data_IF_251268693623
#
_entry.id   IF_251268693623
#
_cell.length_a   1.000
_cell.length_b   1.000
_cell.length_c   1.000
_cell.angle_alpha   90.00
_cell.angle_beta   90.00
_cell.angle_gamma   90.00
#
_symmetry.space_group_name_H-M   'P 1'
#
loop_
_entity.id
_entity.type
_entity.pdbx_description
1 polymer ?
2 polymer ?
3 non-polymer ?
4 water ?
#
# COMPACT_ATOMS: atom_id res chain seq x y z
N UNK A 1 23.77 -14.44 5.40
CA UNK A 1 23.92 -12.99 5.24
C UNK A 1 23.97 -12.27 6.59
N UNK A 2 24.53 -11.07 6.61
CA UNK A 2 24.59 -10.26 7.83
C UNK A 2 23.18 -9.82 8.21
N UNK A 3 22.82 -9.99 9.47
CA UNK A 3 21.50 -9.60 9.95
C UNK A 3 21.50 -8.13 10.38
N UNK A 4 20.44 -7.43 10.03
CA UNK A 4 20.24 -6.03 10.39
C UNK A 4 18.98 -5.94 11.23
N UNK A 5 19.11 -5.41 12.45
CA UNK A 5 18.01 -5.35 13.41
C UNK A 5 17.71 -3.89 13.68
N UNK A 6 16.55 -3.43 13.24
CA UNK A 6 16.19 -2.02 13.28
C UNK A 6 15.19 -1.78 14.40
N UNK A 7 15.36 -0.69 15.15
CA UNK A 7 14.36 -0.35 16.16
C UNK A 7 14.14 1.15 16.28
N UNK A 8 12.93 1.55 16.71
CA UNK A 8 11.78 0.66 16.95
C UNK A 8 11.13 0.25 15.63
N UNK A 9 10.15 -0.64 15.68
CA UNK A 9 9.47 -1.02 14.45
C UNK A 9 8.49 0.06 14.00
N UNK A 10 7.92 0.83 14.93
CA UNK A 10 7.10 1.98 14.57
C UNK A 10 7.18 2.99 15.70
N UNK A 11 6.80 4.23 15.39
CA UNK A 11 6.67 5.24 16.42
C UNK A 11 5.82 6.40 15.93
N UNK A 12 5.14 7.04 16.88
CA UNK A 12 4.41 8.28 16.65
C UNK A 12 5.22 9.45 17.18
N UNK A 13 5.23 10.55 16.45
CA UNK A 13 6.00 11.71 16.86
C UNK A 13 5.24 12.98 16.51
N UNK A 14 5.48 14.03 17.29
CA UNK A 14 4.85 15.33 17.10
C UNK A 14 5.68 16.19 16.15
N UNK A 15 5.04 17.21 15.61
CA UNK A 15 5.74 18.12 14.71
C UNK A 15 6.77 18.93 15.49
N UNK A 16 7.95 19.11 14.88
CA UNK A 16 9.04 19.84 15.50
C UNK A 16 9.85 19.04 16.50
N UNK A 17 9.54 17.77 16.68
CA UNK A 17 10.19 16.92 17.66
C UNK A 17 11.46 16.28 17.08
N UNK A 18 12.36 15.90 17.98
CA UNK A 18 13.57 15.17 17.61
C UNK A 18 13.28 13.67 17.70
N UNK A 19 13.70 12.93 16.67
CA UNK A 19 13.41 11.50 16.53
C UNK A 19 14.70 10.77 16.12
N UNK A 20 14.89 9.57 16.66
CA UNK A 20 16.10 8.77 16.39
C UNK A 20 15.74 7.30 16.17
N UNK A 21 16.21 6.73 15.06
CA UNK A 21 16.12 5.31 14.76
C UNK A 21 17.49 4.68 14.90
N UNK A 22 17.53 3.44 15.35
CA UNK A 22 18.78 2.70 15.47
C UNK A 22 18.73 1.40 14.67
N UNK A 23 19.91 0.89 14.35
CA UNK A 23 20.03 -0.34 13.57
C UNK A 23 21.28 -1.03 14.10
N UNK A 24 21.19 -2.34 14.31
CA UNK A 24 22.31 -3.13 14.80
C UNK A 24 22.61 -4.25 13.82
N UNK A 25 23.86 -4.33 13.39
CA UNK A 25 24.35 -5.37 12.51
C UNK A 25 24.96 -6.52 13.31
N UNK A 26 24.93 -7.72 12.72
CA UNK A 26 25.44 -8.90 13.42
C UNK A 26 26.95 -9.00 13.38
N UNK A 27 27.62 -8.14 12.61
CA UNK A 27 29.08 -8.02 12.66
C UNK A 27 29.46 -6.63 12.18
N UNK A 28 30.73 -6.29 12.40
CA UNK A 28 31.28 -5.00 12.00
C UNK A 28 31.10 -4.79 10.50
N UNK A 29 30.50 -3.66 10.13
CA UNK A 29 30.30 -3.37 8.72
C UNK A 29 31.05 -2.11 8.28
N UNK A 30 31.92 -1.58 9.13
CA UNK A 30 32.90 -0.58 8.72
C UNK A 30 32.25 0.59 7.98
N UNK A 31 31.06 0.96 8.42
CA UNK A 31 30.38 2.12 7.88
C UNK A 31 29.90 1.96 6.44
N UNK A 32 29.83 0.74 5.94
CA UNK A 32 29.24 0.52 4.64
C UNK A 32 27.75 0.37 4.83
N UNK A 33 27.10 1.49 5.06
CA UNK A 33 25.76 1.56 5.60
C UNK A 33 25.00 2.73 5.01
N UNK A 34 23.73 2.54 4.70
CA UNK A 34 22.89 3.58 4.15
C UNK A 34 21.51 3.57 4.79
N UNK A 35 20.85 4.74 4.76
CA UNK A 35 19.46 4.89 5.19
C UNK A 35 18.61 5.28 3.99
N UNK A 36 17.37 4.79 3.99
CA UNK A 36 16.42 5.06 2.92
C UNK A 36 15.10 5.49 3.53
N UNK A 37 14.36 6.29 2.77
CA UNK A 37 13.02 6.73 3.15
C UNK A 37 12.04 6.28 2.07
N UNK A 38 10.93 5.69 2.49
CA UNK A 38 9.85 5.31 1.59
C UNK A 38 8.60 6.05 2.05
N UNK A 39 8.28 7.15 1.35
CA UNK A 39 7.05 7.86 1.58
C UNK A 39 5.87 7.00 1.13
N UNK A 40 4.68 7.23 1.69
CA UNK A 40 3.52 6.39 1.35
C UNK A 40 3.23 6.35 -0.14
N UNK A 41 3.18 5.14 -0.70
CA UNK A 41 2.83 4.95 -2.08
C UNK A 41 3.95 5.12 -3.09
N UNK A 42 5.18 5.28 -2.63
CA UNK A 42 6.30 5.58 -3.50
C UNK A 42 7.47 4.64 -3.27
N UNK A 43 8.44 4.63 -4.20
CA UNK A 43 9.65 3.82 -4.08
C UNK A 43 10.61 4.45 -3.07
N UNK A 44 11.50 3.66 -2.47
CA UNK A 44 12.43 4.26 -1.52
C UNK A 44 13.32 5.31 -2.12
N UNK A 45 13.87 6.19 -1.32
CA UNK A 45 14.85 7.17 -1.73
C UNK A 45 16.04 7.12 -0.78
N UNK A 46 17.25 7.16 -1.33
CA UNK A 46 18.45 7.16 -0.50
C UNK A 46 18.61 8.51 0.21
N UNK A 47 18.78 8.46 1.53
CA UNK A 47 18.96 9.63 2.38
C UNK A 47 20.41 9.87 2.75
N UNK A 48 21.07 8.81 3.16
CA UNK A 48 22.39 8.84 3.73
C UNK A 48 23.23 7.69 3.22
N UNK A 49 24.52 7.93 3.05
CA UNK A 49 25.45 6.90 2.70
C UNK A 49 26.72 7.03 3.52
N UNK A 50 27.47 5.95 3.63
CA UNK A 50 28.68 5.91 4.41
C UNK A 50 28.42 6.23 5.85
N UNK A 51 27.24 5.87 6.33
CA UNK A 51 26.88 6.10 7.71
C UNK A 51 26.55 7.56 8.02
N UNK A 52 27.41 8.49 7.65
CA UNK A 52 27.16 9.89 7.98
C UNK A 52 27.10 10.96 6.90
N UNK A 53 27.03 10.58 5.63
CA UNK A 53 27.02 11.55 4.54
C UNK A 53 25.64 11.74 3.93
N UNK A 54 25.23 12.98 3.77
CA UNK A 54 23.89 13.30 3.27
C UNK A 54 23.87 13.31 1.75
N UNK A 55 22.87 12.65 1.17
CA UNK A 55 22.66 12.73 -0.27
C UNK A 55 22.26 14.15 -0.63
N UNK A 56 22.76 14.63 -1.77
CA UNK A 56 22.42 15.98 -2.24
C UNK A 56 20.91 16.16 -2.34
N UNK A 57 20.43 17.31 -1.85
CA UNK A 57 19.02 17.61 -1.84
C UNK A 57 18.29 17.22 -0.57
N UNK A 58 18.90 16.38 0.27
CA UNK A 58 18.27 15.99 1.53
C UNK A 58 18.53 17.08 2.57
N UNK A 59 17.51 17.54 3.29
CA UNK A 59 17.70 18.66 4.21
C UNK A 59 18.64 18.31 5.37
N UNK A 60 19.26 19.35 5.93
CA UNK A 60 20.25 19.19 6.97
C UNK A 60 19.68 18.71 8.30
N UNK A 61 18.35 18.62 8.44
CA UNK A 61 17.80 18.11 9.69
C UNK A 61 18.00 16.60 9.83
N UNK A 62 18.33 15.89 8.75
CA UNK A 62 18.72 14.49 8.83
C UNK A 62 20.21 14.37 9.13
N UNK A 63 20.56 13.38 9.94
CA UNK A 63 21.97 13.12 10.24
C UNK A 63 22.13 11.68 10.72
N UNK A 64 23.20 11.05 10.28
CA UNK A 64 23.51 9.68 10.69
C UNK A 64 24.83 9.63 11.44
N UNK A 65 24.91 8.68 12.36
CA UNK A 65 26.13 8.44 13.11
C UNK A 65 26.25 6.94 13.36
N UNK A 66 27.35 6.55 13.99
CA UNK A 66 27.59 5.16 14.32
C UNK A 66 28.88 4.66 13.69
N UNK A 67 29.24 3.45 14.12
CA UNK A 67 30.40 2.71 13.63
C UNK A 67 30.30 1.30 14.20
N UNK A 68 31.20 0.43 13.76
CA UNK A 68 31.18 -0.95 14.19
C UNK A 68 29.87 -1.63 13.82
N UNK A 69 29.08 -2.00 14.83
CA UNK A 69 27.79 -2.65 14.60
C UNK A 69 26.58 -1.75 14.84
N UNK A 70 26.77 -0.56 15.41
CA UNK A 70 25.65 0.25 15.90
C UNK A 70 25.58 1.57 15.16
N UNK A 71 24.44 1.83 14.53
CA UNK A 71 24.24 2.99 13.68
C UNK A 71 22.91 3.67 14.02
N UNK A 72 22.82 4.98 13.77
CA UNK A 72 21.66 5.77 14.14
C UNK A 72 21.32 6.77 13.05
N UNK A 73 20.02 6.99 12.85
CA UNK A 73 19.50 8.09 12.04
C UNK A 73 18.74 9.02 12.97
N UNK A 74 19.04 10.32 12.91
CA UNK A 74 18.36 11.32 13.72
C UNK A 74 17.71 12.34 12.80
N UNK A 75 16.43 12.64 13.07
CA UNK A 75 15.74 13.76 12.45
C UNK A 75 15.55 14.82 13.53
N UNK A 76 16.15 15.99 13.31
CA UNK A 76 16.31 16.95 14.40
C UNK A 76 15.04 17.74 14.68
N UNK A 77 14.29 18.11 13.64
CA UNK A 77 13.08 18.94 13.80
C UNK A 77 12.03 18.39 12.84
N UNK A 78 11.19 17.49 13.34
CA UNK A 78 10.32 16.70 12.49
C UNK A 78 9.36 17.59 11.68
N UNK A 79 9.21 17.26 10.41
CA UNK A 79 8.26 17.94 9.53
C UNK A 79 7.30 16.93 8.92
N UNK A 80 6.19 17.47 8.41
CA UNK A 80 5.09 16.66 7.90
C UNK A 80 5.54 15.71 6.81
N UNK A 81 6.45 16.16 5.94
CA UNK A 81 6.92 15.34 4.83
C UNK A 81 7.89 14.24 5.28
N UNK A 82 8.23 14.17 6.56
CA UNK A 82 9.16 13.14 7.01
C UNK A 82 8.47 11.83 7.35
N UNK A 83 7.14 11.77 7.31
CA UNK A 83 6.43 10.53 7.58
C UNK A 83 6.70 9.49 6.51
N UNK A 84 6.63 8.21 6.90
CA UNK A 84 6.85 7.12 6.00
C UNK A 84 7.61 6.01 6.69
N UNK A 85 8.29 5.18 5.91
CA UNK A 85 9.03 4.03 6.42
C UNK A 85 10.52 4.24 6.12
N UNK A 86 11.35 4.01 7.13
CA UNK A 86 12.79 4.20 7.03
C UNK A 86 13.49 2.84 7.11
N UNK A 87 14.42 2.58 6.19
CA UNK A 87 15.13 1.32 6.12
C UNK A 87 16.63 1.56 6.26
N UNK A 88 17.32 0.69 6.97
CA UNK A 88 18.78 0.69 6.95
C UNK A 88 19.27 -0.40 6.00
N UNK A 89 20.55 -0.31 5.61
CA UNK A 89 21.15 -1.23 4.65
C UNK A 89 22.63 -1.35 4.94
N UNK A 90 23.13 -2.57 5.07
CA UNK A 90 24.57 -2.81 5.05
C UNK A 90 24.95 -3.30 3.66
N UNK A 91 26.08 -2.81 3.16
CA UNK A 91 26.60 -3.30 1.90
C UNK A 91 28.09 -3.60 2.03
N UNK A 92 28.50 -4.05 3.22
CA UNK A 92 29.87 -4.49 3.43
C UNK A 92 30.12 -5.85 2.79
N UNK A 93 29.11 -6.72 2.77
CA UNK A 93 29.24 -8.07 2.23
C UNK A 93 28.06 -8.36 1.31
N UNK A 94 28.33 -9.08 0.23
CA UNK A 94 27.27 -9.51 -0.65
C UNK A 94 26.59 -10.77 -0.08
N UNK A 95 25.25 -10.85 -0.13
CA UNK A 95 24.33 -9.82 -0.62
C UNK A 95 24.08 -8.72 0.41
N UNK A 96 23.98 -7.47 -0.04
CA UNK A 96 23.54 -6.41 0.87
C UNK A 96 22.24 -6.83 1.54
N UNK A 97 22.06 -6.41 2.79
CA UNK A 97 20.84 -6.74 3.52
C UNK A 97 20.25 -5.50 4.14
N UNK A 98 18.92 -5.41 4.07
CA UNK A 98 18.13 -4.32 4.62
C UNK A 98 17.64 -4.66 6.02
N UNK A 99 17.50 -3.64 6.85
CA UNK A 99 16.74 -3.76 8.07
C UNK A 99 15.25 -3.88 7.79
N UNK A 100 14.49 -4.17 8.84
CA UNK A 100 13.07 -4.45 8.67
C UNK A 100 12.20 -3.23 8.49
N UNK A 101 12.73 -2.04 8.73
CA UNK A 101 12.00 -0.80 8.53
C UNK A 101 11.44 -0.27 9.85
N UNK A 102 11.40 1.06 9.95
CA UNK A 102 10.72 1.78 11.04
C UNK A 102 9.64 2.66 10.43
N UNK A 103 8.40 2.46 10.86
CA UNK A 103 7.28 3.27 10.38
C UNK A 103 7.11 4.49 11.28
N UNK A 104 7.19 5.69 10.69
CA UNK A 104 7.07 6.94 11.43
C UNK A 104 5.73 7.56 11.09
N UNK A 105 4.91 7.84 12.12
CA UNK A 105 3.59 8.40 11.94
C UNK A 105 3.41 9.62 12.85
N UNK A 106 2.35 10.37 12.58
CA UNK A 106 2.08 11.65 13.24
C UNK A 106 1.16 11.46 14.44
N UNK A 107 1.60 11.99 15.58
CA UNK A 107 0.79 12.00 16.79
C UNK A 107 -0.16 13.18 16.76
N UNK A 108 -1.41 12.97 17.18
CA UNK A 108 -2.42 14.02 17.16
C UNK A 108 -3.43 13.71 18.27
N UNK A 109 -4.38 14.63 18.47
CA UNK A 109 -5.37 14.47 19.51
C UNK A 109 -6.41 13.41 19.13
N UNK A 110 -7.02 12.80 20.14
CA UNK A 110 -8.03 11.77 19.90
C UNK A 110 -9.26 12.37 19.21
N UNK A 111 -9.88 11.57 18.34
CA UNK A 111 -11.08 11.96 17.62
C UNK A 111 -11.99 10.74 17.44
N UNK A 112 -13.28 10.94 17.68
CA UNK A 112 -14.29 9.90 17.55
C UNK A 112 -14.65 9.69 16.08
N UNK A 113 -15.03 8.48 15.69
CA UNK A 113 -15.38 8.23 14.29
C UNK A 113 -16.76 8.77 13.92
N UNK A 114 -16.92 9.09 12.64
CA UNK A 114 -18.22 9.35 12.02
C UNK A 114 -18.64 8.08 11.29
N UNK A 115 -19.82 7.55 11.61
CA UNK A 115 -20.23 6.21 11.19
C UNK A 115 -21.38 6.32 10.21
N UNK A 116 -21.31 5.55 9.11
CA UNK A 116 -22.34 5.52 8.07
C UNK A 116 -22.59 4.07 7.68
N UNK A 117 -23.85 3.70 7.47
CA UNK A 117 -24.18 2.32 7.10
C UNK A 117 -24.92 2.30 5.77
N UNK A 118 -24.65 1.28 4.97
CA UNK A 118 -25.19 1.15 3.61
C UNK A 118 -25.79 -0.23 3.39
N UNK A 119 -27.09 -0.33 3.12
CA UNK A 119 -27.68 -1.61 2.69
C UNK A 119 -27.09 -2.08 1.38
N UNK A 120 -27.29 -3.35 1.01
CA UNK A 120 -26.87 -3.80 -0.33
C UNK A 120 -27.53 -2.97 -1.42
N UNK A 121 -26.77 -2.67 -2.47
CA UNK A 121 -27.35 -1.99 -3.61
C UNK A 121 -28.31 -2.93 -4.34
N UNK A 122 -29.24 -2.34 -5.09
CA UNK A 122 -30.16 -3.16 -5.88
C UNK A 122 -29.42 -3.96 -6.94
N UNK A 123 -28.32 -3.44 -7.47
CA UNK A 123 -27.54 -4.20 -8.45
C UNK A 123 -26.94 -5.44 -7.83
N UNK A 124 -26.43 -5.36 -6.58
CA UNK A 124 -25.86 -6.55 -5.98
C UNK A 124 -26.92 -7.62 -5.74
N UNK A 125 -28.09 -7.22 -5.22
CA UNK A 125 -29.15 -8.18 -4.96
C UNK A 125 -29.56 -8.95 -6.21
N UNK A 126 -29.46 -8.32 -7.39
CA UNK A 126 -29.76 -9.03 -8.62
C UNK A 126 -28.78 -10.17 -8.86
N UNK A 127 -27.52 -10.01 -8.41
CA UNK A 127 -26.47 -10.99 -8.64
C UNK A 127 -26.58 -12.21 -7.73
N UNK A 128 -27.28 -12.10 -6.60
CA UNK A 128 -27.39 -13.19 -5.65
C UNK A 128 -26.62 -13.01 -4.37
N UNK A 129 -25.89 -11.91 -4.22
CA UNK A 129 -25.16 -11.61 -3.00
C UNK A 129 -25.75 -10.39 -2.31
N UNK A 130 -25.23 -10.13 -1.11
CA UNK A 130 -25.68 -8.95 -0.35
C UNK A 130 -24.57 -8.57 0.62
N UNK A 131 -23.99 -7.40 0.42
CA UNK A 131 -22.99 -6.85 1.34
C UNK A 131 -23.58 -5.65 2.04
N UNK A 132 -23.49 -5.63 3.36
CA UNK A 132 -23.82 -4.45 4.15
C UNK A 132 -22.49 -3.81 4.52
N UNK A 133 -22.40 -2.48 4.38
CA UNK A 133 -21.12 -1.79 4.51
C UNK A 133 -21.26 -0.73 5.59
N UNK A 134 -20.24 -0.65 6.45
CA UNK A 134 -20.13 0.38 7.47
C UNK A 134 -18.82 1.12 7.27
N UNK A 135 -18.89 2.44 7.13
CA UNK A 135 -17.70 3.28 7.06
C UNK A 135 -17.52 3.99 8.41
N UNK A 136 -16.30 3.94 8.94
CA UNK A 136 -15.92 4.64 10.16
C UNK A 136 -14.84 5.64 9.78
N UNK A 137 -15.18 6.93 9.76
CA UNK A 137 -14.30 7.93 9.16
C UNK A 137 -13.69 8.86 10.21
N UNK A 138 -12.39 9.13 10.06
CA UNK A 138 -11.74 10.30 10.66
C UNK A 138 -11.56 10.16 12.17
N UNK A 139 -11.04 9.03 12.61
CA UNK A 139 -10.84 8.80 14.03
C UNK A 139 -9.35 8.66 14.33
N UNK A 140 -9.03 8.80 15.61
CA UNK A 140 -7.67 8.65 16.12
C UNK A 140 -7.80 8.33 17.61
N UNK A 141 -7.01 7.37 18.12
CA UNK A 141 -6.00 6.55 17.45
C UNK A 141 -6.58 5.43 16.60
N UNK A 142 -5.69 4.58 16.07
CA UNK A 142 -6.04 3.64 15.02
C UNK A 142 -6.90 2.49 15.53
N UNK A 143 -6.73 2.07 16.77
CA UNK A 143 -7.44 0.92 17.28
C UNK A 143 -8.93 1.23 17.43
N UNK A 144 -9.76 0.30 16.98
CA UNK A 144 -11.21 0.49 17.02
C UNK A 144 -11.84 -0.87 16.81
N UNK A 145 -13.03 -1.06 17.38
CA UNK A 145 -13.75 -2.31 17.27
C UNK A 145 -15.12 -2.06 16.65
N UNK A 146 -15.53 -2.96 15.78
CA UNK A 146 -16.82 -2.90 15.11
C UNK A 146 -17.57 -4.18 15.42
N UNK A 147 -18.86 -4.05 15.72
CA UNK A 147 -19.71 -5.18 16.02
C UNK A 147 -20.94 -5.09 15.13
N UNK A 148 -21.29 -6.21 14.51
CA UNK A 148 -22.47 -6.28 13.67
C UNK A 148 -23.57 -7.02 14.40
N UNK A 149 -24.79 -6.52 14.31
CA UNK A 149 -25.94 -7.20 14.88
C UNK A 149 -27.00 -7.34 13.81
N UNK A 150 -27.60 -8.52 13.74
CA UNK A 150 -28.65 -8.84 12.79
C UNK A 150 -29.86 -9.25 13.60
N UNK A 151 -30.92 -8.44 13.55
CA UNK A 151 -32.10 -8.62 14.41
C UNK A 151 -31.70 -8.74 15.88
N UNK A 152 -30.65 -8.03 16.30
CA UNK A 152 -30.23 -7.99 17.67
C UNK A 152 -29.11 -8.95 18.05
N UNK A 153 -28.86 -9.98 17.25
CA UNK A 153 -27.83 -10.98 17.57
C UNK A 153 -26.51 -10.61 16.90
N UNK A 154 -25.43 -10.78 17.63
CA UNK A 154 -24.11 -10.46 17.11
C UNK A 154 -23.71 -11.43 16.00
N UNK A 155 -23.12 -10.91 14.93
CA UNK A 155 -22.61 -11.72 13.84
C UNK A 155 -21.16 -11.34 13.57
N UNK A 156 -20.27 -12.32 13.61
CA UNK A 156 -18.87 -12.09 13.29
C UNK A 156 -18.39 -12.84 12.06
N UNK A 157 -19.06 -13.92 11.67
CA UNK A 157 -18.69 -14.66 10.48
C UNK A 157 -18.94 -13.82 9.22
N UNK A 158 -17.92 -13.71 8.37
CA UNK A 158 -18.08 -13.02 7.10
C UNK A 158 -17.82 -11.52 7.12
N UNK A 159 -17.10 -11.03 8.12
CA UNK A 159 -16.81 -9.60 8.25
C UNK A 159 -15.40 -9.33 7.74
N UNK A 160 -15.25 -8.30 6.92
CA UNK A 160 -13.96 -7.89 6.38
C UNK A 160 -13.70 -6.44 6.75
N UNK A 161 -12.61 -6.18 7.48
CA UNK A 161 -12.28 -4.86 8.01
C UNK A 161 -11.00 -4.34 7.36
N UNK A 162 -11.03 -3.12 6.84
CA UNK A 162 -9.89 -2.56 6.13
C UNK A 162 -9.63 -1.13 6.64
N UNK A 163 -8.45 -0.89 7.18
CA UNK A 163 -8.04 0.45 7.60
C UNK A 163 -7.27 1.17 6.49
N UNK A 164 -7.44 2.49 6.41
CA UNK A 164 -6.50 3.28 5.63
C UNK A 164 -5.18 3.46 6.38
N UNK A 165 -4.15 3.90 5.66
CA UNK A 165 -3.00 4.48 6.32
C UNK A 165 -3.40 5.86 6.88
N UNK A 166 -2.47 6.48 7.60
CA UNK A 166 -2.76 7.76 8.24
C UNK A 166 -3.08 8.81 7.18
N UNK A 167 -4.14 9.58 7.43
CA UNK A 167 -4.57 10.61 6.48
C UNK A 167 -3.47 11.66 6.31
N UNK A 168 -3.18 11.99 5.05
CA UNK A 168 -2.12 12.97 4.79
C UNK A 168 -2.54 14.40 5.12
N UNK A 169 -3.84 14.69 5.21
CA UNK A 169 -4.30 16.05 5.51
C UNK A 169 -4.56 16.29 6.99
N UNK A 170 -5.18 15.35 7.71
CA UNK A 170 -5.51 15.58 9.11
C UNK A 170 -4.96 14.54 10.06
N UNK A 171 -4.20 13.55 9.57
CA UNK A 171 -3.53 12.55 10.38
C UNK A 171 -4.50 11.61 11.11
N UNK A 172 -5.76 11.57 10.70
CA UNK A 172 -6.68 10.58 11.23
C UNK A 172 -6.58 9.26 10.46
N UNK A 173 -7.35 8.27 10.90
CA UNK A 173 -7.55 7.01 10.21
C UNK A 173 -9.01 6.86 9.83
N UNK A 174 -9.28 6.03 8.82
CA UNK A 174 -10.63 5.59 8.52
C UNK A 174 -10.63 4.08 8.35
N UNK A 175 -11.80 3.48 8.47
CA UNK A 175 -11.87 2.05 8.22
C UNK A 175 -13.23 1.66 7.68
N UNK A 176 -13.23 0.61 6.87
CA UNK A 176 -14.41 0.09 6.22
C UNK A 176 -14.67 -1.30 6.76
N UNK A 177 -15.91 -1.59 7.12
CA UNK A 177 -16.31 -2.92 7.57
C UNK A 177 -17.43 -3.41 6.68
N UNK A 178 -17.23 -4.56 6.05
CA UNK A 178 -18.17 -5.14 5.11
C UNK A 178 -18.62 -6.49 5.62
N UNK A 179 -19.93 -6.62 5.87
CA UNK A 179 -20.55 -7.90 6.22
C UNK A 179 -21.15 -8.51 4.95
N UNK A 180 -20.64 -9.65 4.52
CA UNK A 180 -21.11 -10.27 3.29
C UNK A 180 -22.00 -11.46 3.62
N UNK A 181 -23.21 -11.45 3.08
CA UNK A 181 -24.24 -12.47 3.28
C UNK A 181 -24.66 -13.01 1.92
N UNK A 182 -25.30 -14.18 1.93
CA UNK A 182 -26.08 -14.53 0.76
C UNK A 182 -27.35 -13.69 0.72
N UNK A 183 -27.90 -13.55 -0.49
CA UNK A 183 -29.18 -12.86 -0.62
C UNK A 183 -30.26 -13.57 0.19
N UNK A 184 -30.28 -14.91 0.16
CA UNK A 184 -31.27 -15.65 0.92
C UNK A 184 -31.18 -15.32 2.42
N UNK A 185 -29.97 -15.30 2.97
CA UNK A 185 -29.82 -14.99 4.38
C UNK A 185 -30.18 -13.54 4.69
N UNK A 186 -29.77 -12.61 3.82
CA UNK A 186 -30.10 -11.20 4.06
C UNK A 186 -31.61 -10.99 4.13
N UNK A 187 -32.37 -11.71 3.32
CA UNK A 187 -33.82 -11.58 3.30
C UNK A 187 -34.52 -12.31 4.44
N UNK A 188 -33.80 -13.10 5.24
CA UNK A 188 -34.45 -13.76 6.37
C UNK A 188 -34.55 -12.88 7.60
N UNK A 189 -33.93 -11.70 7.60
CA UNK A 189 -33.86 -10.83 8.76
C UNK A 189 -34.24 -9.40 8.37
N UNK A 190 -34.46 -8.56 9.38
CA UNK A 190 -35.01 -7.23 9.13
C UNK A 190 -34.08 -6.09 9.52
N UNK A 191 -33.49 -6.11 10.72
CA UNK A 191 -32.71 -4.98 11.22
C UNK A 191 -31.22 -5.30 11.19
N UNK A 192 -30.44 -4.34 10.71
CA UNK A 192 -28.99 -4.50 10.57
C UNK A 192 -28.30 -3.33 11.26
N UNK A 193 -27.29 -3.61 12.06
CA UNK A 193 -26.71 -2.63 12.96
C UNK A 193 -25.20 -2.75 12.94
N UNK A 194 -24.53 -1.59 12.85
CA UNK A 194 -23.08 -1.48 12.99
C UNK A 194 -22.79 -0.67 14.25
N UNK A 195 -22.02 -1.24 15.18
CA UNK A 195 -21.68 -0.58 16.45
C UNK A 195 -20.18 -0.42 16.53
N UNK A 196 -19.71 0.82 16.70
CA UNK A 196 -18.28 1.12 16.73
C UNK A 196 -17.89 1.54 18.15
N UNK A 197 -16.90 0.86 18.71
CA UNK A 197 -16.36 1.18 20.01
C UNK A 197 -14.94 1.71 19.85
N UNK A 198 -14.69 2.90 20.40
CA UNK A 198 -13.44 3.61 20.26
C UNK A 198 -13.13 4.25 21.60
N UNK A 199 -11.84 4.45 21.90
CA UNK A 199 -11.47 4.89 23.24
C UNK A 199 -12.02 6.28 23.59
N UNK A 200 -12.53 7.04 22.61
CA UNK A 200 -13.05 8.38 22.88
C UNK A 200 -14.37 8.38 23.65
N UNK A 201 -14.99 7.22 23.87
CA UNK A 201 -16.23 7.15 24.61
C UNK A 201 -16.46 5.72 25.07
N UNK A 202 -17.12 5.58 26.23
CA UNK A 202 -17.49 4.27 26.72
C UNK A 202 -18.70 3.70 25.98
N UNK A 203 -19.56 4.57 25.44
CA UNK A 203 -20.73 4.09 24.72
C UNK A 203 -20.42 3.96 23.25
N UNK A 204 -20.83 2.86 22.59
CA UNK A 204 -20.55 2.73 21.17
C UNK A 204 -21.40 3.68 20.34
N UNK A 205 -20.88 4.01 19.17
CA UNK A 205 -21.66 4.72 18.16
C UNK A 205 -22.39 3.69 17.32
N UNK A 206 -23.68 3.89 17.12
CA UNK A 206 -24.57 2.90 16.55
C UNK A 206 -25.24 3.48 15.32
N UNK A 207 -25.24 2.72 14.23
CA UNK A 207 -26.03 3.03 13.05
C UNK A 207 -26.78 1.78 12.62
N UNK A 208 -28.05 1.94 12.29
CA UNK A 208 -28.90 0.81 11.94
C UNK A 208 -29.78 1.17 10.75
N UNK A 209 -30.32 0.13 10.12
CA UNK A 209 -31.43 0.29 9.20
C UNK A 209 -32.30 -0.95 9.27
N UNK A 210 -33.53 -0.82 8.82
CA UNK A 210 -34.45 -1.94 8.65
C UNK A 210 -34.74 -2.13 7.17
N UNK A 211 -34.70 -3.38 6.72
CA UNK A 211 -35.16 -3.70 5.37
C UNK A 211 -36.58 -3.23 5.08
N UNK A 212 -37.29 -2.72 6.09
CA UNK A 212 -38.67 -2.23 5.97
C UNK A 212 -39.63 -3.37 5.68
N UNK B 1 19.06 14.43 -15.18
CA UNK B 1 17.71 13.88 -14.99
C UNK B 1 17.73 12.36 -15.12
N UNK B 2 18.22 11.69 -14.08
CA UNK B 2 18.32 10.23 -14.10
C UNK B 2 16.94 9.62 -13.98
N UNK B 3 16.62 8.69 -14.87
CA UNK B 3 15.32 8.02 -14.90
C UNK B 3 15.53 6.53 -15.11
N UNK B 4 14.90 5.73 -14.26
CA UNK B 4 14.85 4.27 -14.40
C UNK B 4 13.38 3.87 -14.42
N UNK B 5 12.95 3.18 -15.47
CA UNK B 5 11.54 2.85 -15.67
C UNK B 5 11.41 1.36 -15.97
N UNK B 6 10.87 0.61 -15.01
CA UNK B 6 10.69 -0.83 -15.15
C UNK B 6 9.37 -1.16 -15.85
N UNK B 7 9.31 -2.38 -16.37
CA UNK B 7 8.13 -2.93 -17.04
C UNK B 7 8.32 -4.43 -17.16
N UNK B 8 7.27 -5.12 -17.62
CA UNK B 8 7.31 -6.55 -17.82
C UNK B 8 6.61 -7.36 -16.75
N UNK B 9 6.25 -6.75 -15.62
CA UNK B 9 5.57 -7.47 -14.57
C UNK B 9 4.15 -7.83 -14.93
N UNK B 10 3.57 -8.71 -14.12
CA UNK B 10 2.19 -9.11 -14.29
C UNK B 10 1.91 -10.39 -13.51
N UNK B 11 0.84 -11.05 -13.91
CA UNK B 11 0.40 -12.29 -13.28
C UNK B 11 1.00 -13.49 -14.00
N UNK B 12 1.51 -14.45 -13.24
CA UNK B 12 2.09 -15.65 -13.84
C UNK B 12 1.84 -16.85 -12.93
N UNK B 13 1.52 -17.99 -13.54
CA UNK B 13 1.31 -19.21 -12.77
C UNK B 13 2.63 -19.71 -12.18
N UNK B 14 2.58 -20.42 -11.06
CA UNK B 14 3.81 -21.04 -10.53
C UNK B 14 4.39 -22.00 -11.54
N UNK B 15 5.72 -21.98 -11.65
CA UNK B 15 6.42 -22.74 -12.68
C UNK B 15 6.67 -21.98 -13.97
N UNK B 16 6.03 -20.84 -14.17
CA UNK B 16 6.19 -20.08 -15.39
C UNK B 16 7.40 -19.16 -15.35
N UNK B 17 7.49 -18.32 -16.37
CA UNK B 17 8.63 -17.43 -16.53
C UNK B 17 8.15 -16.02 -16.87
N UNK B 18 9.00 -15.05 -16.59
CA UNK B 18 8.68 -13.64 -16.77
C UNK B 18 9.97 -12.87 -16.97
N UNK B 19 10.01 -12.00 -17.96
CA UNK B 19 11.19 -11.17 -18.20
C UNK B 19 10.85 -9.71 -17.90
N UNK B 20 11.56 -9.12 -16.95
CA UNK B 20 11.40 -7.72 -16.61
C UNK B 20 12.47 -6.87 -17.30
N UNK B 21 12.09 -5.66 -17.68
CA UNK B 21 12.98 -4.71 -18.32
C UNK B 21 13.08 -3.44 -17.49
N UNK B 22 14.20 -2.74 -17.63
CA UNK B 22 14.40 -1.43 -17.00
C UNK B 22 15.02 -0.52 -18.03
N UNK B 23 14.24 0.46 -18.50
CA UNK B 23 14.73 1.45 -19.45
C UNK B 23 15.39 2.58 -18.66
N UNK B 24 16.66 2.85 -18.97
CA UNK B 24 17.40 3.88 -18.28
C UNK B 24 17.58 5.07 -19.22
N UNK B 25 17.72 6.26 -18.62
CA UNK B 25 17.93 7.47 -19.39
C UNK B 25 18.48 8.54 -18.47
N UNK B 26 19.23 9.47 -19.05
CA UNK B 26 19.80 10.58 -18.31
C UNK B 26 21.23 10.38 -17.84
N UNK B 27 21.86 9.26 -18.17
CA UNK B 27 23.24 9.02 -17.76
C UNK B 27 23.86 7.99 -18.69
N UNK B 28 25.19 7.88 -18.61
CA UNK B 28 25.97 6.95 -19.43
C UNK B 28 25.79 5.54 -18.87
N UNK B 29 24.70 4.89 -19.29
CA UNK B 29 24.28 3.60 -18.73
C UNK B 29 25.42 2.58 -18.69
N UNK B 30 26.25 2.55 -19.73
CA UNK B 30 27.26 1.51 -19.86
C UNK B 30 28.38 1.60 -18.83
N UNK B 31 28.48 2.69 -18.07
CA UNK B 31 29.57 2.86 -17.12
C UNK B 31 29.18 2.61 -15.67
N UNK B 32 27.92 2.25 -15.39
CA UNK B 32 27.45 2.05 -14.03
C UNK B 32 27.02 0.60 -13.83
N UNK B 33 27.39 0.05 -12.68
CA UNK B 33 26.85 -1.23 -12.25
C UNK B 33 25.41 -1.07 -11.79
N UNK B 34 24.62 -2.15 -11.92
CA UNK B 34 23.19 -2.12 -11.64
C UNK B 34 22.77 -3.34 -10.84
N UNK B 35 21.68 -3.20 -10.09
CA UNK B 35 21.10 -4.31 -9.35
C UNK B 35 19.58 -4.33 -9.51
N UNK B 36 18.99 -5.47 -9.22
CA UNK B 36 17.56 -5.60 -8.98
C UNK B 36 17.33 -5.86 -7.51
N UNK B 37 16.31 -5.22 -6.95
CA UNK B 37 15.90 -5.37 -5.56
C UNK B 37 14.39 -5.55 -5.54
N UNK B 38 13.88 -6.33 -4.58
CA UNK B 38 12.44 -6.56 -4.55
C UNK B 38 11.88 -6.28 -3.16
N UNK B 39 10.62 -5.86 -3.13
CA UNK B 39 9.89 -5.63 -1.89
C UNK B 39 8.69 -6.57 -1.84
N UNK B 40 8.63 -7.41 -0.81
CA UNK B 40 7.60 -8.42 -0.68
C UNK B 40 6.29 -7.76 -0.22
N UNK B 41 5.17 -8.48 -0.30
CA UNK B 41 3.91 -7.92 0.23
C UNK B 41 3.97 -7.53 1.70
N UNK B 42 4.83 -8.16 2.48
CA UNK B 42 5.04 -7.76 3.87
C UNK B 42 5.91 -6.51 4.00
N UNK B 43 6.29 -5.88 2.88
CA UNK B 43 7.06 -4.65 2.83
C UNK B 43 8.53 -4.85 3.17
N UNK B 44 9.01 -6.09 3.12
CA UNK B 44 10.43 -6.39 3.34
C UNK B 44 11.22 -6.19 2.04
N UNK B 45 12.37 -5.54 2.15
CA UNK B 45 13.25 -5.31 1.00
C UNK B 45 14.36 -6.35 0.98
N UNK B 46 14.71 -6.82 -0.22
CA UNK B 46 15.65 -7.92 -0.34
C UNK B 46 16.39 -7.82 -1.66
N UNK B 47 17.71 -8.03 -1.62
CA UNK B 47 18.50 -8.01 -2.84
C UNK B 47 18.20 -9.23 -3.69
N UNK B 48 18.19 -9.04 -5.00
CA UNK B 48 17.94 -10.13 -5.96
C UNK B 48 19.19 -10.45 -6.77
N UNK B 49 19.72 -9.47 -7.51
CA UNK B 49 20.80 -9.74 -8.45
C UNK B 49 21.59 -8.47 -8.72
N UNK B 50 22.84 -8.65 -9.16
CA UNK B 50 23.78 -7.57 -9.34
C UNK B 50 24.64 -7.86 -10.57
N UNK B 51 24.88 -6.84 -11.39
CA UNK B 51 25.70 -7.00 -12.59
C UNK B 51 26.64 -5.80 -12.73
N UNK B 52 27.88 -6.08 -13.12
CA UNK B 52 28.84 -5.04 -13.42
C UNK B 52 28.80 -4.72 -14.91
N UNK B 53 29.82 -4.06 -15.43
CA UNK B 53 29.85 -3.74 -16.86
C UNK B 53 29.84 -5.00 -17.74
N UNK B 54 30.57 -6.02 -17.31
CA UNK B 54 30.64 -7.30 -18.02
C UNK B 54 29.40 -8.17 -17.97
N UNK B 55 29.19 -8.99 -18.99
CA UNK B 55 28.00 -9.83 -19.06
C UNK B 55 28.09 -11.09 -18.21
N UNK B 56 29.30 -11.48 -17.81
CA UNK B 56 29.49 -12.68 -16.99
C UNK B 56 29.59 -12.39 -15.50
N UNK B 57 30.00 -11.18 -15.12
CA UNK B 57 30.18 -10.84 -13.71
C UNK B 57 28.82 -10.46 -13.13
N UNK B 58 28.04 -11.48 -12.83
CA UNK B 58 26.72 -11.36 -12.23
C UNK B 58 26.73 -12.11 -10.91
N UNK B 59 26.00 -11.58 -9.92
CA UNK B 59 25.94 -12.16 -8.58
C UNK B 59 24.49 -12.23 -8.14
N UNK B 60 24.11 -13.33 -7.49
CA UNK B 60 22.72 -13.56 -7.13
C UNK B 60 22.60 -13.87 -5.64
N UNK B 61 21.52 -13.40 -5.03
CA UNK B 61 21.22 -13.77 -3.65
C UNK B 61 20.87 -15.26 -3.54
N UNK B 62 20.03 -15.75 -4.45
CA UNK B 62 19.74 -17.18 -4.56
C UNK B 62 20.25 -17.66 -5.91
N UNK B 63 21.25 -18.53 -5.90
CA UNK B 63 21.84 -19.04 -7.14
C UNK B 63 21.35 -20.44 -7.50
N UNK B 64 20.15 -20.81 -7.06
CA UNK B 64 19.57 -22.08 -7.50
C UNK B 64 19.47 -22.11 -9.01
N UNK B 65 19.83 -23.25 -9.59
CA UNK B 65 20.10 -23.36 -11.02
C UNK B 65 18.96 -22.80 -11.88
N UNK B 66 19.27 -21.76 -12.63
CA UNK B 66 18.35 -21.22 -13.62
C UNK B 66 17.05 -20.65 -13.08
N UNK B 67 17.12 -19.90 -11.99
CA UNK B 67 15.94 -19.24 -11.44
C UNK B 67 15.98 -17.72 -11.62
N UNK B 68 17.13 -17.10 -11.47
CA UNK B 68 17.28 -15.67 -11.72
C UNK B 68 18.41 -15.49 -12.73
N UNK B 69 18.19 -14.63 -13.72
CA UNK B 69 19.24 -14.28 -14.67
C UNK B 69 19.17 -12.79 -14.93
N UNK B 70 20.20 -12.07 -14.54
CA UNK B 70 20.30 -10.64 -14.79
C UNK B 70 21.20 -10.45 -16.01
N UNK B 71 20.77 -9.57 -16.91
CA UNK B 71 21.56 -9.25 -18.10
C UNK B 71 21.33 -7.79 -18.46
N UNK B 72 22.11 -7.29 -19.41
CA UNK B 72 22.01 -5.89 -19.80
C UNK B 72 22.38 -5.75 -21.27
N UNK B 73 21.70 -4.84 -21.95
CA UNK B 73 22.00 -4.48 -23.34
C UNK B 73 22.45 -3.03 -23.35
N UNK B 74 23.77 -2.83 -23.40
CA UNK B 74 24.31 -1.47 -23.30
C UNK B 74 23.96 -0.62 -24.51
N UNK B 75 23.67 -1.23 -25.66
CA UNK B 75 23.26 -0.47 -26.83
C UNK B 75 21.82 0.03 -26.73
N UNK B 76 20.99 -0.60 -25.91
CA UNK B 76 19.61 -0.18 -25.71
C UNK B 76 19.38 0.52 -24.37
N UNK B 77 20.45 0.75 -23.60
CA UNK B 77 20.35 1.35 -22.27
C UNK B 77 19.30 0.65 -21.40
N UNK B 78 19.26 -0.68 -21.49
CA UNK B 78 18.24 -1.46 -20.80
C UNK B 78 18.88 -2.51 -19.91
N UNK B 79 18.28 -2.73 -18.74
CA UNK B 79 18.62 -3.82 -17.84
C UNK B 79 17.49 -4.83 -17.84
N UNK B 80 17.84 -6.12 -17.70
CA UNK B 80 16.85 -7.19 -17.74
C UNK B 80 16.97 -8.09 -16.52
N UNK B 81 15.86 -8.71 -16.14
CA UNK B 81 15.85 -9.76 -15.13
C UNK B 81 14.91 -10.85 -15.62
N UNK B 82 15.47 -12.03 -15.91
CA UNK B 82 14.67 -13.18 -16.30
C UNK B 82 14.33 -14.01 -15.06
N UNK B 83 13.03 -14.14 -14.78
CA UNK B 83 12.53 -14.99 -13.70
C UNK B 83 12.07 -16.30 -14.29
N UNK B 84 12.54 -17.41 -13.72
CA UNK B 84 12.18 -18.73 -14.23
C UNK B 84 11.78 -19.62 -13.06
N UNK B 85 11.00 -20.66 -13.39
CA UNK B 85 10.47 -21.61 -12.40
C UNK B 85 9.87 -20.87 -11.20
N UNK B 86 8.99 -19.92 -11.51
CA UNK B 86 8.46 -19.01 -10.50
C UNK B 86 7.78 -19.75 -9.36
N UNK B 87 8.00 -19.26 -8.14
CA UNK B 87 7.34 -19.74 -6.94
C UNK B 87 6.42 -18.66 -6.39
N UNK B 88 5.42 -19.09 -5.63
CA UNK B 88 4.47 -18.13 -5.05
C UNK B 88 5.19 -17.03 -4.30
N UNK B 89 6.29 -17.38 -3.62
CA UNK B 89 6.97 -16.41 -2.77
C UNK B 89 7.86 -15.45 -3.55
N UNK B 90 7.94 -15.58 -4.87
CA UNK B 90 8.53 -14.57 -5.74
C UNK B 90 7.62 -13.37 -5.96
N UNK B 91 6.38 -13.41 -5.46
CA UNK B 91 5.47 -12.27 -5.58
C UNK B 91 6.06 -11.06 -4.89
N UNK B 92 6.19 -9.94 -5.60
CA UNK B 92 6.82 -8.75 -5.02
C UNK B 92 6.81 -7.63 -6.04
N UNK B 93 7.19 -6.44 -5.57
CA UNK B 93 7.51 -5.32 -6.45
C UNK B 93 9.01 -5.36 -6.71
N UNK B 94 9.41 -5.39 -7.99
CA UNK B 94 10.82 -5.49 -8.35
C UNK B 94 11.34 -4.12 -8.76
N UNK B 95 12.45 -3.71 -8.14
CA UNK B 95 13.04 -2.40 -8.36
C UNK B 95 14.38 -2.53 -9.05
N UNK B 96 14.59 -1.70 -10.05
CA UNK B 96 15.87 -1.46 -10.69
C UNK B 96 16.61 -0.39 -9.88
N UNK B 97 17.89 -0.62 -9.56
CA UNK B 97 18.66 0.37 -8.81
C UNK B 97 20.04 0.53 -9.43
N UNK B 98 20.56 1.75 -9.35
CA UNK B 98 21.85 2.11 -9.93
C UNK B 98 22.91 2.23 -8.84
N UNK B 99 24.04 1.58 -9.05
CA UNK B 99 25.16 1.75 -8.14
C UNK B 99 25.94 3.01 -8.48
N UNK B 100 26.36 3.72 -7.44
CA UNK B 100 27.00 5.02 -7.61
C UNK B 100 28.42 4.89 -8.15
N UNK B 101 29.16 3.89 -7.67
CA UNK B 101 30.53 3.70 -8.12
C UNK B 101 30.95 2.24 -8.15
N UNK B 102 32.13 1.93 -7.61
CA UNK B 102 32.65 0.57 -7.61
C UNK B 102 32.09 -0.30 -6.49
N UNK B 103 31.46 0.28 -5.47
CA UNK B 103 30.98 -0.49 -4.33
C UNK B 103 29.51 -0.86 -4.55
N UNK B 104 28.84 -1.37 -3.50
CA UNK B 104 27.44 -1.74 -3.59
C UNK B 104 26.48 -0.61 -3.22
N UNK B 105 27.00 0.59 -2.93
CA UNK B 105 26.13 1.70 -2.54
C UNK B 105 25.19 2.04 -3.69
N UNK B 106 23.94 2.38 -3.36
CA UNK B 106 22.89 2.75 -4.30
C UNK B 106 22.69 4.25 -4.27
N UNK B 107 22.36 4.84 -5.42
CA UNK B 107 21.81 6.20 -5.41
C UNK B 107 20.37 6.23 -5.92
N UNK B 108 20.10 5.94 -7.19
CA UNK B 108 18.77 6.08 -7.76
C UNK B 108 18.01 4.76 -7.78
N UNK B 109 16.70 4.84 -7.53
CA UNK B 109 15.75 3.73 -7.62
C UNK B 109 14.75 3.98 -8.73
N UNK B 110 14.28 2.90 -9.36
CA UNK B 110 13.21 2.98 -10.32
C UNK B 110 11.86 3.12 -9.65
N UNK B 111 10.82 2.98 -10.45
CA UNK B 111 9.45 3.05 -9.94
C UNK B 111 8.88 1.70 -9.53
N UNK B 112 9.53 0.61 -9.91
CA UNK B 112 9.10 -0.74 -9.57
C UNK B 112 8.13 -1.30 -10.58
N UNK B 113 8.12 -2.63 -10.71
CA UNK B 113 7.14 -3.33 -11.52
C UNK B 113 6.62 -4.53 -10.71
N UNK B 114 5.29 -4.66 -10.66
CA UNK B 114 4.64 -5.59 -9.76
C UNK B 114 4.56 -6.97 -10.41
N UNK B 115 5.02 -7.99 -9.70
CA UNK B 115 4.96 -9.38 -10.16
C UNK B 115 4.07 -10.16 -9.20
N UNK B 116 3.07 -10.85 -9.73
CA UNK B 116 2.18 -11.67 -8.91
C UNK B 116 2.27 -13.10 -9.43
N UNK B 117 2.65 -14.01 -8.56
CA UNK B 117 2.72 -15.42 -8.92
C UNK B 117 1.54 -16.09 -8.23
N UNK B 118 0.60 -16.58 -9.02
CA UNK B 118 -0.63 -17.13 -8.47
C UNK B 118 -1.21 -18.10 -9.49
N UNK B 119 -1.97 -19.05 -8.96
CA UNK B 119 -2.71 -19.99 -9.80
C UNK B 119 -4.09 -19.47 -10.19
N UNK B 120 -4.54 -18.37 -9.59
CA UNK B 120 -5.89 -17.90 -9.85
C UNK B 120 -5.99 -17.24 -11.22
N UNK B 121 -7.17 -17.36 -11.83
CA UNK B 121 -7.47 -16.70 -13.09
C UNK B 121 -7.75 -15.22 -12.86
N UNK B 122 -7.36 -14.41 -13.84
CA UNK B 122 -7.82 -13.03 -13.92
C UNK B 122 -9.34 -12.98 -13.86
N UNK B 123 -9.87 -12.05 -13.07
CA UNK B 123 -11.30 -11.92 -12.83
C UNK B 123 -11.67 -10.45 -12.74
N UNK B 124 -12.68 -10.04 -13.51
CA UNK B 124 -13.18 -8.67 -13.56
C UNK B 124 -13.97 -8.34 -12.29
N UNK B 125 -13.92 -7.09 -11.83
CA UNK B 125 -14.68 -6.72 -10.64
C UNK B 125 -16.14 -6.44 -10.97
N UNK B 126 -16.97 -6.60 -9.94
CA UNK B 126 -18.32 -6.03 -9.92
C UNK B 126 -18.26 -4.71 -9.14
N UNK B 127 -18.93 -3.69 -9.64
CA UNK B 127 -18.87 -2.37 -9.04
C UNK B 127 -20.26 -2.01 -8.57
N UNK B 128 -20.41 -1.76 -7.27
CA UNK B 128 -21.71 -1.49 -6.68
C UNK B 128 -21.75 -0.10 -6.06
N UNK B 129 -22.74 0.72 -6.40
CA UNK B 129 -22.87 2.03 -5.76
C UNK B 129 -23.46 1.91 -4.35
N UNK B 130 -22.96 2.71 -3.43
CA UNK B 130 -23.47 2.76 -2.06
C UNK B 130 -24.15 4.11 -1.82
N UNK B 131 -25.46 4.13 -1.89
CA UNK B 131 -26.20 5.34 -1.60
C UNK B 131 -26.68 5.31 -0.15
N UNK B 132 -26.90 6.48 0.46
CA UNK B 132 -27.38 6.51 1.86
C UNK B 132 -28.68 5.74 2.03
N UNK B 133 -29.00 5.43 3.27
CA UNK B 133 -30.20 4.69 3.60
C UNK B 133 -31.42 5.49 3.24
N UNK B 134 -32.52 4.81 2.90
CA UNK B 134 -33.74 5.48 2.48
C UNK B 134 -34.10 6.41 3.62
N UNK B 135 -34.40 7.65 3.32
CA UNK B 135 -34.35 8.68 4.33
C UNK B 135 -33.87 9.98 3.73
N UNK B 136 -33.01 10.69 4.45
CA UNK B 136 -32.61 12.03 4.03
C UNK B 136 -33.35 13.13 4.76
N UNK B 138 -30.62 13.38 6.39
CA UNK B 138 -30.69 14.66 7.08
C UNK B 138 -29.37 14.96 7.80
N UNK B 139 -28.79 16.11 7.48
CA UNK B 139 -27.52 16.49 8.07
C UNK B 139 -26.83 17.54 7.23
N UNK B 140 -25.69 17.99 7.74
CA UNK B 140 -24.89 19.00 7.04
C UNK B 140 -24.13 18.41 5.86
N UNK B 141 -23.74 17.15 5.93
CA UNK B 141 -23.05 16.50 4.84
C UNK B 141 -23.65 15.13 4.59
N UNK B 142 -23.25 14.52 3.48
CA UNK B 142 -23.73 13.21 3.08
C UNK B 142 -22.52 12.39 2.66
N UNK B 143 -22.53 11.11 3.05
CA UNK B 143 -21.43 10.22 2.72
C UNK B 143 -21.93 9.17 1.73
N UNK B 144 -21.22 9.03 0.63
CA UNK B 144 -21.52 8.05 -0.40
C UNK B 144 -20.37 7.06 -0.49
N UNK B 145 -20.61 5.96 -1.19
CA UNK B 145 -19.63 4.90 -1.23
C UNK B 145 -19.65 4.15 -2.54
N UNK B 146 -18.59 3.39 -2.75
CA UNK B 146 -18.43 2.53 -3.91
C UNK B 146 -17.78 1.24 -3.43
N UNK B 147 -18.38 0.10 -3.77
CA UNK B 147 -17.85 -1.20 -3.36
C UNK B 147 -17.42 -1.96 -4.62
N UNK B 148 -16.16 -2.36 -4.66
CA UNK B 148 -15.58 -3.06 -5.80
C UNK B 148 -15.21 -4.45 -5.32
N UNK B 149 -15.82 -5.46 -5.89
CA UNK B 149 -15.81 -6.78 -5.29
C UNK B 149 -15.43 -7.85 -6.30
N UNK B 150 -14.63 -8.81 -5.84
CA UNK B 150 -14.47 -10.06 -6.57
C UNK B 150 -13.50 -10.05 -7.73
N UNK B 151 -12.41 -9.28 -7.64
CA UNK B 151 -11.48 -9.18 -8.75
C UNK B 151 -10.13 -9.82 -8.44
N UNK B 152 -9.37 -10.05 -9.49
CA UNK B 152 -8.01 -10.58 -9.38
C UNK B 152 -7.27 -10.41 -10.70
N UNK B 153 -5.97 -10.06 -10.65
CA UNK B 153 -5.13 -9.72 -9.49
C UNK B 153 -5.29 -8.26 -9.13
N UNK B 154 -4.49 -7.78 -8.18
CA UNK B 154 -4.37 -6.34 -7.94
C UNK B 154 -3.59 -5.71 -9.11
N UNK B 155 -3.71 -4.38 -9.30
CA UNK B 155 -4.55 -3.44 -8.58
C UNK B 155 -5.79 -2.98 -9.35
N UNK B 156 -6.72 -2.35 -8.66
CA UNK B 156 -7.73 -1.49 -9.28
C UNK B 156 -7.42 -0.06 -8.86
N UNK B 157 -7.72 0.88 -9.75
CA UNK B 157 -7.68 2.29 -9.40
C UNK B 157 -9.11 2.82 -9.33
N UNK B 158 -9.31 3.79 -8.46
CA UNK B 158 -10.64 4.32 -8.21
C UNK B 158 -10.54 5.81 -7.95
N UNK B 159 -11.32 6.58 -8.69
CA UNK B 159 -11.42 8.02 -8.51
C UNK B 159 -12.89 8.38 -8.48
N UNK B 160 -13.18 9.62 -8.08
CA UNK B 160 -14.54 10.15 -8.04
C UNK B 160 -14.60 11.32 -9.00
N UNK B 161 -15.59 11.28 -9.91
CA UNK B 161 -15.78 12.34 -10.90
C UNK B 161 -14.49 12.60 -11.69
N UNK B 162 -13.86 11.50 -12.13
CA UNK B 162 -12.67 11.53 -12.99
C UNK B 162 -11.50 12.28 -12.35
N UNK B 163 -11.42 12.26 -11.02
CA UNK B 163 -10.35 12.90 -10.29
C UNK B 163 -10.69 14.28 -9.76
N UNK B 164 -11.70 14.94 -10.34
CA UNK B 164 -12.04 16.30 -9.95
C UNK B 164 -12.61 16.39 -8.54
N UNK B 165 -12.95 15.28 -7.92
CA UNK B 165 -13.45 15.24 -6.55
C UNK B 165 -12.45 14.40 -5.74
N UNK B 166 -11.58 15.07 -4.99
CA UNK B 166 -10.54 14.41 -4.21
C UNK B 166 -10.58 14.75 -2.72
N UNK B 167 -11.14 15.90 -2.34
CA UNK B 167 -11.33 16.23 -0.94
C UNK B 167 -12.45 15.38 -0.36
N UNK B 168 -12.28 14.95 0.89
CA UNK B 168 -13.29 14.12 1.54
C UNK B 168 -13.35 12.69 1.07
N UNK B 169 -12.33 12.21 0.37
CA UNK B 169 -12.30 10.85 -0.18
C UNK B 169 -11.41 9.99 0.69
N UNK B 170 -11.88 8.79 1.02
CA UNK B 170 -11.07 7.78 1.67
C UNK B 170 -11.23 6.48 0.91
N UNK B 171 -10.12 5.87 0.52
CA UNK B 171 -10.14 4.63 -0.23
C UNK B 171 -9.47 3.55 0.61
N UNK B 172 -10.13 2.46 0.74
CA UNK B 172 -9.64 1.51 1.72
C UNK B 172 -8.87 0.39 1.00
N UNK B 173 -7.68 0.05 1.47
CA UNK B 173 -6.84 -0.88 0.71
C UNK B 173 -7.55 -2.19 0.45
N UNK B 174 -7.22 -2.80 -0.68
CA UNK B 174 -7.85 -4.04 -1.10
C UNK B 174 -7.46 -5.18 -0.16
N UNK B 175 -8.41 -6.05 0.12
CA UNK B 175 -8.15 -7.21 0.97
C UNK B 175 -8.65 -8.46 0.27
N UNK B 176 -7.86 -9.51 0.38
CA UNK B 176 -8.18 -10.81 -0.23
C UNK B 176 -9.20 -11.53 0.64
N UNK B 177 -10.30 -11.96 0.02
CA UNK B 177 -11.40 -12.62 0.72
C UNK B 177 -11.77 -13.84 -0.11
N UNK B 178 -11.33 -15.02 0.34
CA UNK B 178 -11.63 -16.28 -0.36
C UNK B 178 -11.16 -16.21 -1.82
N UNK B 179 -9.88 -15.88 -1.99
CA UNK B 179 -9.24 -15.90 -3.28
C UNK B 179 -9.47 -14.69 -4.16
N UNK B 180 -10.33 -13.75 -3.77
CA UNK B 180 -10.63 -12.59 -4.61
C UNK B 180 -10.54 -11.31 -3.79
N UNK B 181 -10.21 -10.21 -4.45
CA UNK B 181 -10.02 -8.95 -3.77
C UNK B 181 -11.30 -8.15 -3.67
N UNK B 182 -11.41 -7.40 -2.58
CA UNK B 182 -12.49 -6.45 -2.37
C UNK B 182 -11.89 -5.14 -1.91
N UNK B 183 -12.42 -4.05 -2.43
CA UNK B 183 -11.99 -2.70 -2.10
C UNK B 183 -13.23 -1.82 -1.99
N UNK B 184 -13.14 -0.74 -1.23
CA UNK B 184 -14.24 0.21 -1.15
C UNK B 184 -13.70 1.62 -1.03
N UNK B 185 -14.58 2.58 -1.25
CA UNK B 185 -14.21 3.99 -1.15
C UNK B 185 -15.40 4.78 -0.69
N UNK B 186 -15.15 5.79 0.15
CA UNK B 186 -16.20 6.69 0.60
C UNK B 186 -15.84 8.12 0.23
N UNK B 187 -16.86 8.93 -0.01
CA UNK B 187 -16.69 10.36 -0.23
C UNK B 187 -17.76 11.11 0.54
N UNK B 188 -17.36 12.20 1.19
CA UNK B 188 -18.25 13.06 1.97
C UNK B 188 -18.28 14.43 1.33
N UNK B 189 -19.49 14.91 1.03
CA UNK B 189 -19.72 16.23 0.45
C UNK B 189 -20.89 16.88 1.19
N UNK B 190 -21.01 18.20 1.04
CA UNK B 190 -22.10 18.91 1.68
C UNK B 190 -23.45 18.44 1.14
N UNK B 191 -24.48 18.52 1.99
CA UNK B 191 -25.78 17.95 1.63
C UNK B 191 -26.44 18.67 0.46
N UNK B 192 -26.12 19.94 0.25
CA UNK B 192 -26.77 20.69 -0.82
C UNK B 192 -26.21 20.38 -2.21
N UNK B 193 -25.14 19.59 -2.31
CA UNK B 193 -24.57 19.30 -3.62
C UNK B 193 -24.95 17.93 -4.16
N UNK B 194 -25.47 17.04 -3.32
CA UNK B 194 -25.94 15.74 -3.77
C UNK B 194 -27.34 15.50 -3.23
N UNK B 195 -28.25 15.00 -4.06
CA UNK B 195 -28.04 14.54 -5.45
C UNK B 195 -28.17 15.62 -6.53
N UNK B 196 -28.17 16.91 -6.18
CA UNK B 196 -28.36 17.94 -7.19
C UNK B 196 -27.25 17.88 -8.24
N UNK B 197 -26.02 17.60 -7.82
CA UNK B 197 -24.90 17.40 -8.73
C UNK B 197 -24.54 15.91 -8.76
N UNK B 198 -24.16 15.42 -9.93
CA UNK B 198 -23.88 14.00 -10.08
C UNK B 198 -22.55 13.63 -9.44
N UNK B 199 -22.53 12.47 -8.80
CA UNK B 199 -21.29 11.91 -8.26
C UNK B 199 -21.13 10.50 -8.82
N UNK B 200 -19.95 10.23 -9.37
CA UNK B 200 -19.68 9.03 -10.15
C UNK B 200 -18.39 8.38 -9.69
N UNK B 201 -18.44 7.07 -9.47
CA UNK B 201 -17.28 6.26 -9.10
C UNK B 201 -16.64 5.73 -10.37
N UNK B 202 -15.33 6.01 -10.57
CA UNK B 202 -14.60 5.56 -11.75
C UNK B 202 -13.64 4.43 -11.37
N UNK B 203 -13.85 3.24 -11.92
CA UNK B 203 -13.10 2.06 -11.52
C UNK B 203 -12.43 1.45 -12.75
N UNK B 204 -11.13 1.19 -12.64
CA UNK B 204 -10.34 0.63 -13.73
C UNK B 204 -9.57 -0.59 -13.23
N UNK B 205 -9.67 -1.71 -13.95
CA UNK B 205 -8.93 -2.93 -13.62
C UNK B 205 -8.15 -3.34 -14.86
N UNK B 206 -6.93 -2.84 -15.02
CA UNK B 206 -6.20 -3.07 -16.29
C UNK B 206 -5.99 -4.53 -16.63
N UNK B 207 -5.81 -5.40 -15.63
CA UNK B 207 -5.53 -6.80 -15.93
C UNK B 207 -6.69 -7.46 -16.67
N UNK B 208 -7.93 -7.05 -16.42
CA UNK B 208 -9.07 -7.57 -17.18
C UNK B 208 -9.59 -6.57 -18.19
N UNK B 209 -8.94 -5.40 -18.33
CA UNK B 209 -9.36 -4.32 -19.22
C UNK B 209 -10.72 -3.72 -18.84
N UNK B 210 -11.18 -3.97 -17.62
CA UNK B 210 -12.49 -3.51 -17.18
C UNK B 210 -12.43 -2.03 -16.75
N UNK B 211 -13.33 -1.24 -17.31
CA UNK B 211 -13.49 0.16 -16.94
C UNK B 211 -14.97 0.43 -16.70
N UNK B 212 -15.32 0.88 -15.49
CA UNK B 212 -16.70 1.16 -15.13
C UNK B 212 -16.78 2.55 -14.51
N UNK B 213 -17.76 3.33 -14.94
CA UNK B 213 -18.11 4.62 -14.34
C UNK B 213 -19.51 4.49 -13.76
N UNK B 214 -19.61 4.38 -12.44
CA UNK B 214 -20.87 4.08 -11.77
C UNK B 214 -21.42 5.32 -11.10
N UNK B 215 -22.59 5.79 -11.56
CA UNK B 215 -23.27 6.93 -10.96
C UNK B 215 -23.98 6.52 -9.67
N UNK B 216 -23.84 7.35 -8.63
CA UNK B 216 -24.52 7.12 -7.37
C UNK B 216 -25.86 7.84 -7.41
N UNK B 217 -26.96 7.10 -7.26
CA UNK B 217 -28.27 7.72 -7.30
C UNK B 217 -29.08 7.34 -6.06
N UNK B 218 -29.97 8.23 -5.61
CA UNK B 218 -30.73 7.98 -4.37
C UNK B 218 -31.51 6.68 -4.46
N UNK B 219 -31.69 6.03 -3.30
CA UNK B 219 -32.45 4.81 -3.22
C UNK B 219 -33.95 5.08 -3.41
N UNK B 220 -34.65 4.08 -3.92
CA UNK B 220 -36.09 4.19 -4.22
C UNK B 220 -36.80 2.87 -3.84
N UNK B 221 -38.02 2.95 -3.28
CA UNK B 221 -38.85 4.09 -2.82
C UNK B 221 -38.14 5.05 -1.87
X LIG C 1 22.38 -14.56 6.91
X LIG D 1 -9.53 12.63 4.91
#
# INVERSE_FOLDING_TARGET
DIKMTQSPSSMYASLGERVTFTCKASQDIYSSFSWFQQRPGKSPKTLIYRANRLVDGVPSRFSGSGSGQDYSLTISSLEYEDMGVYFCLQHEEFPPTFGGGTKLELKRTDAAPTVSIFPPSSEQLTSGGASVVCFLNNFYPKDINVKWKIDGSERQNGVLNSWTDQDSKDSTYSMSSTLTLTKDEYERHNSYTCEATHKTSTSPIVKSFNRN
EVQLVESGGGLMRPGGSLKLSCAASGFAFSRFDMSWVRQTPEKRLEWVAYIRNGADDTYYADTEKGRFTISRDNAKNTLYLQLSSLKIEDTAMYYCVRHSGYSYVIDYWGQGTSVTVSSASTTAPSVYPLAPVCGGTTGSSVTLGCLVKGYFPEPVTLTWNSGSLSSGVHTFPALLQSGLYTLSSSVTVTSNTWPSQTITCNVAHPASSTKVDKKIEPRVP
NI NI
NI NI
#
